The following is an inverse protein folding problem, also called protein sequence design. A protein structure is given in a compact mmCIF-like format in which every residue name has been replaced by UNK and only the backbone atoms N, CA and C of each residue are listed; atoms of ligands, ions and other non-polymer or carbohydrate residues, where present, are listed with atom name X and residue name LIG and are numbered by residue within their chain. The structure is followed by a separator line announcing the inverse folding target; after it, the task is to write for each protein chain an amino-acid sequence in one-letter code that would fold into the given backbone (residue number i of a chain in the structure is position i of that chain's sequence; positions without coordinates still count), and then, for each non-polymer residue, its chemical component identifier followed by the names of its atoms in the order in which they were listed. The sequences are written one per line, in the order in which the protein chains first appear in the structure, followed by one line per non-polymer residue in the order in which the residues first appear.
data_IF_959949767774
#
_entry.id   IF_959949767774
#
_cell.length_a   1.000
_cell.length_b   1.000
_cell.length_c   1.000
_cell.angle_alpha   90.00
_cell.angle_beta   90.00
_cell.angle_gamma   90.00
#
_symmetry.space_group_name_H-M   'P 1'
#
loop_
_entity.id
_entity.type
_entity.pdbx_description
1 polymer ?
#
# COMPACT_ATOMS: atom_id res chain seq x y z
N UNK A 1 9.27 20.23 -8.62
CA UNK A 1 8.64 19.57 -7.54
C UNK A 1 9.50 18.41 -7.09
N UNK A 2 9.63 18.50 -5.92
CA UNK A 2 10.11 16.78 -5.47
C UNK A 2 9.39 15.95 -5.14
N UNK A 3 9.62 14.50 -6.45
CA UNK A 3 8.72 13.36 -6.16
C UNK A 3 9.11 13.11 -4.91
N UNK A 4 8.21 12.48 -4.11
CA UNK A 4 8.55 12.01 -3.01
C UNK A 4 9.16 10.42 -3.04
N UNK A 5 10.44 10.62 -2.77
CA UNK A 5 11.42 9.14 -2.65
C UNK A 5 11.21 8.47 -1.67
N UNK A 6 10.79 8.87 -0.46
CA UNK A 6 10.71 8.03 0.35
C UNK A 6 9.58 7.09 0.50
N UNK A 7 9.65 6.07 1.46
CA UNK A 7 8.48 5.07 2.02
C UNK A 7 7.10 5.71 2.26
N UNK A 8 6.47 5.22 1.71
CA UNK A 8 4.74 5.79 1.98
C UNK A 8 4.40 4.85 2.89
N UNK A 9 3.29 5.39 4.27
CA UNK A 9 2.16 4.71 5.10
C UNK A 9 1.42 4.32 4.30
N UNK A 10 0.80 3.29 4.13
CA UNK A 10 -0.43 3.46 3.88
C UNK A 10 -1.63 2.71 4.65
N UNK A 11 -2.97 3.62 4.52
CA UNK A 11 -3.94 2.53 5.84
C UNK A 11 -5.06 2.16 4.50
N UNK A 12 -4.59 0.89 4.19
CA UNK A 12 -6.62 0.20 3.37
C UNK A 12 -7.85 0.55 4.47
N UNK A 13 -8.73 0.62 3.87
CA UNK A 13 -10.20 0.16 4.49
C UNK A 13 -10.92 -0.23 3.28
N UNK A 14 -11.67 -1.37 4.29
CA UNK A 14 -12.35 -1.99 3.58
C UNK A 14 -13.10 -3.45 3.79
N UNK A 15 -14.03 -4.24 3.08
CA UNK A 15 -14.24 -5.80 3.45
C UNK A 15 -13.44 -6.47 3.34
N UNK A 16 -13.14 -7.62 4.14
CA UNK A 16 -11.50 -8.29 3.82
C UNK A 16 -10.83 -9.04 2.73
N UNK A 17 -11.71 -9.29 2.21
CA UNK A 17 -11.60 -9.93 0.67
C UNK A 17 -11.16 -8.57 -0.53
N UNK A 18 -11.31 -7.40 -0.56
CA UNK A 18 -11.51 -5.96 -1.02
C UNK A 18 -10.07 -6.07 -0.86
N UNK A 19 -9.53 -5.54 0.67
CA UNK A 19 -7.98 -5.10 1.10
C UNK A 19 -7.34 -6.37 0.77
N UNK A 20 -7.49 -7.60 0.65
CA UNK A 20 -6.72 -8.73 0.23
C UNK A 20 -6.38 -8.39 -0.81
N UNK A 21 -7.33 -8.38 -1.74
CA UNK A 21 -7.37 -8.32 -3.77
C UNK A 21 -6.50 -6.70 -3.63
N UNK A 22 -6.73 -6.05 -2.93
CA UNK A 22 -5.86 -4.75 -3.23
C UNK A 22 -4.82 -4.64 -2.49
N UNK A 23 -3.87 -5.41 -1.67
CA UNK A 23 -2.88 -5.89 -1.36
C UNK A 23 -2.04 -6.84 -2.09
N UNK A 24 -2.63 -7.62 -2.73
CA UNK A 24 -2.16 -8.31 -4.02
C UNK A 24 -1.69 -7.68 -4.93
N UNK A 25 -2.54 -7.08 -5.26
CA UNK A 25 -2.18 -5.40 -6.66
C UNK A 25 -1.04 -4.63 -6.19
N UNK A 26 -1.58 -4.01 -5.42
CA UNK A 26 0.03 -2.99 -4.84
C UNK A 26 1.09 -3.89 -4.93
N UNK A 27 1.21 -5.23 -4.33
CA UNK A 27 2.59 -5.88 -4.05
C UNK A 27 3.21 -6.23 -5.79
N UNK A 28 2.25 -6.38 -6.48
CA UNK A 28 2.94 -6.06 -7.63
C UNK A 28 3.76 -5.36 -8.49
N UNK A 29 3.07 -4.03 -7.77
CA UNK A 29 4.19 -2.88 -8.26
C UNK A 29 5.39 -2.33 -7.36
N UNK A 30 4.59 -2.34 -6.11
CA UNK A 30 5.54 -1.90 -4.76
C UNK A 30 5.87 -3.11 -3.90
N UNK A 31 7.32 -2.81 -3.33
CA UNK A 31 7.34 -3.54 -2.30
C UNK A 31 6.35 -2.87 -0.97
N UNK A 32 5.88 -4.03 0.00
CA UNK A 32 5.08 -3.72 0.84
C UNK A 32 5.65 -4.20 1.89
N UNK A 33 5.75 -3.53 3.36
CA UNK A 33 6.72 -4.01 4.32
C UNK A 33 5.71 -3.45 5.60
N UNK A 34 5.68 -4.45 6.61
CA UNK A 34 5.32 -3.97 7.78
C UNK A 34 3.35 -3.62 7.90
N UNK A 35 3.25 -4.83 6.80
CA UNK A 35 1.89 -5.10 6.90
C UNK A 35 1.14 -5.99 7.95
N UNK A 36 0.71 -4.86 8.47
CA UNK A 36 -0.30 -5.31 9.80
C UNK A 36 -1.57 -6.65 9.83
N UNK A 37 -1.60 -6.75 10.73
CA UNK A 37 -2.99 -7.75 10.56
C UNK A 37 -4.32 -7.20 10.53
N UNK A 38 -5.28 -7.65 9.48
CA UNK A 38 -6.37 -7.02 9.58
C UNK A 38 -7.12 -6.68 11.36
N UNK A 39 -7.28 -5.78 11.21
CA UNK A 39 -7.91 -4.99 13.08
C UNK A 39 -9.36 -4.94 12.17
N UNK A 40 -10.60 -4.91 13.57
CA UNK A 40 -12.28 -4.84 13.02
C UNK A 40 -11.84 -3.37 13.14
N UNK A 41 -12.80 -2.84 12.06
CA UNK A 41 -13.16 -1.53 11.83
C UNK A 41 -15.01 -1.22 12.09
N UNK A 42 -15.19 -0.35 11.59
CA UNK A 42 -16.78 -0.05 11.47
C UNK A 42 -17.17 -0.90 10.75
N UNK A 43 -18.86 -1.45 10.60
CA UNK A 43 -19.57 -2.12 9.93
C UNK A 43 -19.26 -3.52 9.52
N UNK A 44 -18.08 -3.99 10.02
CA UNK A 44 -18.09 -5.37 8.98
C UNK A 44 -16.81 -5.53 8.49
N UNK A 45 -15.91 -3.82 7.86
CA UNK A 45 -14.83 -3.83 7.60
C UNK A 45 -13.35 -3.84 8.21
N UNK A 46 -12.48 -3.95 7.66
CA UNK A 46 -11.39 -4.61 8.54
C UNK A 46 -10.29 -3.02 8.19
N UNK A 47 -9.18 -2.80 8.87
CA UNK A 47 -8.15 -2.15 8.52
C UNK A 47 -7.19 -2.23 8.22
N UNK A 48 -6.13 -2.42 7.34
CA UNK A 48 -4.69 -2.56 7.24
C UNK A 48 -3.72 -1.77 7.42
N UNK A 49 -2.69 -1.13 7.67
CA UNK A 49 -1.42 -0.33 7.79
C UNK A 49 -0.46 -1.33 6.87
N UNK A 50 0.36 -0.61 6.10
CA UNK A 50 1.39 -1.47 5.27
C UNK A 50 2.98 -0.02 4.95
N UNK A 51 3.77 -0.14 4.89
CA UNK A 51 4.64 0.79 4.45
C UNK A 51 4.56 0.26 2.93
N UNK A 52 4.77 1.02 2.12
CA UNK A 52 5.16 0.73 0.52
C UNK A 52 6.12 1.88 -0.21
N UNK A 53 7.03 1.10 -0.77
CA UNK A 53 7.93 1.53 -1.54
C UNK A 53 8.11 1.06 -2.80
N UNK A 54 8.92 1.99 -3.72
CA UNK A 54 8.63 1.53 -5.09
C UNK A 54 9.65 0.42 -4.98
N UNK A 55 9.64 -0.21 -6.41
CA UNK A 55 9.93 -1.33 -6.86
C UNK A 55 11.51 -1.03 -7.45
N UNK A 56 11.09 -0.12 -8.20
CA UNK A 56 11.80 0.69 -9.44
C UNK A 56 12.02 2.68 -9.17
N UNK A 57 12.79 3.08 -9.29
CA UNK A 57 13.19 4.23 -9.45
C UNK A 57 12.08 4.97 -10.94
N UNK A 58 11.18 5.69 -10.60
CA UNK A 58 11.12 6.23 -12.25
C UNK A 58 12.46 6.93 -12.56
N UNK A 59 13.17 5.97 -13.49
CA UNK A 59 14.60 6.47 -14.24
C UNK A 59 14.09 6.81 -16.22
N UNK A 60 12.93 7.71 -15.46
CA UNK A 60 12.04 8.09 -17.18
C UNK A 60 11.60 9.64 -16.83
N UNK A 61 12.20 9.98 -16.56
CA UNK A 61 11.93 11.96 -16.75
C UNK A 61 12.58 12.34 -18.07
N UNK A 62 12.26 12.59 -18.76
CA UNK A 62 12.30 13.54 -19.99
C UNK A 62 13.98 14.64 -19.82
N UNK A 63 14.84 14.16 -20.27
CA UNK A 63 16.33 15.77 -19.86
C UNK A 63 15.62 16.65 -20.73
#
# INVERSE_FOLDING_TARGET
MTTPTGPVQLRLLGDLHAVATTLAVLDQVLTLTNVSQPEPARRGTVRVYATATRRTPLTGGPR
#
